data_IF_426421755654
#
_entry.id   IF_426421755654
#
_cell.length_a   1.000
_cell.length_b   1.000
_cell.length_c   1.000
_cell.angle_alpha   90.00
_cell.angle_beta   90.00
_cell.angle_gamma   90.00
#
_symmetry.space_group_name_H-M   'P 1'
#
loop_
_entity.id
_entity.type
_entity.pdbx_description
1 polymer ?
#
# COMPACT_ATOMS: atom_id res chain seq x y z
N UNK A 1 3.93 -19.86 13.00
CA UNK A 1 3.27 -19.94 12.05
C UNK A 1 4.14 -19.98 11.04
N UNK A 2 4.68 -18.55 10.42
CA UNK A 2 5.83 -18.88 9.66
C UNK A 2 7.22 -19.17 10.07
N UNK A 3 7.58 -19.17 11.38
CA UNK A 3 8.71 -19.76 12.29
C UNK A 3 8.53 -21.74 11.96
N UNK A 4 7.70 -22.00 11.65
CA UNK A 4 7.69 -23.53 11.45
C UNK A 4 7.95 -24.00 10.54
N UNK A 5 9.60 -25.02 11.39
CA UNK A 5 10.71 -26.02 10.18
C UNK A 5 9.81 -26.55 9.21
N UNK A 6 8.47 -27.20 9.34
CA UNK A 6 7.58 -28.21 8.57
C UNK A 6 6.80 -27.85 7.53
N UNK A 7 7.01 -25.76 7.61
CA UNK A 7 6.49 -25.07 6.85
C UNK A 7 6.41 -25.38 5.03
N UNK A 8 7.63 -25.25 5.06
CA UNK A 8 8.38 -25.76 3.63
C UNK A 8 7.84 -26.85 2.97
N UNK A 9 8.10 -27.71 3.85
CA UNK A 9 7.41 -29.10 3.48
C UNK A 9 5.98 -29.10 2.78
N UNK A 10 4.72 -28.34 4.19
CA UNK A 10 3.91 -28.18 4.09
C UNK A 10 2.95 -27.54 2.29
N UNK A 11 3.97 -25.92 2.12
CA UNK A 11 4.18 -25.49 1.21
C UNK A 11 3.94 -25.88 -0.13
N UNK A 12 5.39 -27.42 -0.20
CA UNK A 12 5.43 -28.30 -1.31
C UNK A 12 4.27 -29.33 -1.64
N UNK A 13 3.54 -29.88 -1.18
CA UNK A 13 2.45 -30.21 -1.06
C UNK A 13 1.16 -29.79 -1.69
N UNK A 14 1.11 -28.10 -1.96
CA UNK A 14 0.22 -27.45 -2.73
C UNK A 14 0.42 -26.71 -3.61
N UNK A 15 -0.39 -27.05 -4.98
CA UNK A 15 0.47 -26.89 -6.43
C UNK A 15 -0.02 -25.27 -6.33
N UNK A 16 -0.75 -24.40 -5.89
CA UNK A 16 -0.30 -23.16 -5.62
C UNK A 16 1.23 -22.34 -5.18
N UNK A 17 1.05 -22.66 -4.03
CA UNK A 17 2.50 -22.40 -3.19
C UNK A 17 3.19 -23.26 -3.90
N UNK A 18 3.47 -24.59 -4.49
CA UNK A 18 4.40 -24.60 -5.24
C UNK A 18 4.96 -23.65 -6.37
N UNK A 19 4.28 -23.49 -7.13
CA UNK A 19 4.32 -22.03 -8.16
C UNK A 19 5.26 -20.94 -7.88
N UNK A 20 4.85 -20.52 -6.30
CA UNK A 20 6.15 -19.49 -6.04
C UNK A 20 6.66 -20.14 -5.07
N UNK A 21 7.25 -21.30 -4.55
CA UNK A 21 8.69 -21.81 -4.64
C UNK A 21 9.62 -22.33 -5.30
N UNK A 22 9.18 -22.15 -6.59
CA UNK A 22 9.92 -21.91 -8.24
C UNK A 22 10.62 -20.82 -7.63
N UNK A 23 10.91 -20.01 -7.66
CA UNK A 23 11.78 -18.11 -7.47
C UNK A 23 11.93 -18.50 -6.18
N UNK A 24 13.20 -18.31 -6.46
CA UNK A 24 14.60 -18.31 -5.52
C UNK A 24 14.51 -17.40 -4.31
N UNK A 25 14.17 -15.93 -4.72
CA UNK A 25 13.60 -14.78 -4.07
C UNK A 25 12.45 -14.85 -3.21
N UNK A 26 11.77 -15.67 -3.10
CA UNK A 26 10.43 -15.93 -2.60
C UNK A 26 10.77 -16.98 -1.53
N UNK A 27 11.43 -17.89 -1.62
CA UNK A 27 12.71 -18.80 -0.95
C UNK A 27 13.22 -17.79 0.44
N UNK A 28 13.87 -17.21 -0.22
CA UNK A 28 15.14 -16.32 0.59
C UNK A 28 14.05 -15.52 2.05
N UNK A 29 12.79 -15.01 1.10
CA UNK A 29 11.82 -14.17 2.15
C UNK A 29 10.75 -14.87 3.12
N UNK A 30 10.61 -16.07 2.77
CA UNK A 30 10.33 -17.14 4.08
C UNK A 30 11.64 -17.21 4.71
N UNK A 31 12.57 -18.16 4.40
CA UNK A 31 13.92 -18.28 5.65
C UNK A 31 14.19 -16.40 6.36
N UNK A 32 14.34 -15.43 5.93
CA UNK A 32 14.10 -14.32 6.57
C UNK A 32 12.31 -14.02 7.61
N UNK A 33 11.38 -14.24 7.18
CA UNK A 33 10.81 -14.64 7.86
C UNK A 33 10.38 -15.52 9.01
N UNK A 34 11.32 -16.34 8.37
CA UNK A 34 11.37 -17.28 9.93
C UNK A 34 12.87 -16.88 11.19
N UNK A 35 13.64 -16.18 10.44
CA UNK A 35 14.61 -15.86 11.44
C UNK A 35 13.81 -14.49 12.14
N UNK A 36 13.37 -13.55 11.70
CA UNK A 36 12.21 -12.52 11.95
C UNK A 36 10.73 -12.15 11.79
N UNK A 37 10.10 -12.32 13.15
CA UNK A 37 8.72 -12.33 13.02
C UNK A 37 8.37 -11.05 12.59
N UNK A 38 9.05 -10.17 12.72
CA UNK A 38 8.30 -8.38 12.55
C UNK A 38 7.89 -8.25 11.06
N UNK A 39 8.99 -9.34 10.02
CA UNK A 39 9.15 -9.11 8.66
C UNK A 39 7.84 -10.01 8.09
N UNK A 40 7.23 -10.67 9.09
CA UNK A 40 5.96 -11.40 8.55
C UNK A 40 4.58 -9.78 7.82
N UNK A 41 4.45 -8.98 8.86
CA UNK A 41 3.62 -8.00 8.61
C UNK A 41 3.91 -7.51 7.21
N UNK A 42 5.22 -7.28 6.69
CA UNK A 42 5.53 -6.78 5.14
C UNK A 42 5.34 -8.33 4.21
N UNK A 43 5.45 -9.32 5.49
CA UNK A 43 4.75 -10.34 4.02
C UNK A 43 3.94 -10.87 3.56
N UNK A 44 3.24 -10.06 4.28
CA UNK A 44 1.41 -10.10 4.46
C UNK A 44 0.83 -8.72 2.62
N UNK A 45 2.10 -8.27 2.90
CA UNK A 45 1.68 -7.35 1.48
C UNK A 45 1.84 -7.53 0.25
N UNK A 46 2.90 -8.84 0.28
CA UNK A 46 2.91 -9.98 -1.25
C UNK A 46 1.72 -10.89 -0.98
N UNK A 47 0.86 -10.53 -2.40
CA UNK A 47 0.10 -11.83 -2.87
C UNK A 47 -0.01 -13.05 -2.77
N UNK A 48 1.37 -13.40 -3.00
CA UNK A 48 2.22 -14.72 -2.93
C UNK A 48 2.36 -15.38 -1.36
N UNK A 49 2.24 -14.69 -0.38
CA UNK A 49 2.25 -14.89 1.00
C UNK A 49 0.91 -15.03 2.07
N UNK A 50 0.28 -14.54 1.13
CA UNK A 50 -1.39 -14.88 1.39
C UNK A 50 -1.76 -15.67 0.79
N UNK A 51 -1.38 -16.46 -0.30
CA UNK A 51 -1.31 -17.71 -0.37
C UNK A 51 -0.97 -18.96 0.13
N UNK A 52 0.47 -18.54 0.74
CA UNK A 52 0.90 -19.31 1.42
C UNK A 52 0.22 -19.08 3.32
N UNK A 53 -0.26 -18.57 3.46
CA UNK A 53 -1.45 -18.28 4.92
C UNK A 53 -2.27 -18.96 4.70
N UNK A 54 -2.98 -18.75 3.47
CA UNK A 54 -4.50 -19.34 3.01
C UNK A 54 -3.98 -20.79 3.22
N UNK A 55 -2.87 -21.49 2.95
CA UNK A 55 -2.78 -23.32 3.19
C UNK A 55 -2.14 -23.30 4.05
N UNK A 56 -1.49 -22.45 5.13
CA UNK A 56 -1.23 -22.58 6.38
C UNK A 56 -2.35 -22.74 7.46
N UNK A 57 -3.30 -21.87 6.96
CA UNK A 57 -4.83 -21.78 7.97
C UNK A 57 -5.45 -22.94 7.65
N UNK A 58 -5.24 -23.86 6.31
CA UNK A 58 -6.15 -24.57 5.57
C UNK A 58 -7.74 -24.11 5.37
N UNK A 59 -7.22 -23.19 4.85
CA UNK A 59 -8.41 -22.58 4.38
C UNK A 59 -8.21 -21.78 2.51
N UNK A 60 -8.95 -23.01 1.90
CA UNK A 60 -8.67 -22.69 0.52
C UNK A 60 -9.62 -21.47 0.33
N UNK A 61 -8.84 -20.52 -0.16
CA UNK A 61 -9.24 -18.59 -0.23
C UNK A 61 -9.85 -18.94 -1.58
N UNK A 62 -10.57 -19.95 -2.62
CA UNK A 62 -11.13 -20.20 -3.43
C UNK A 62 -12.56 -19.34 -2.83
N UNK A 63 -13.14 -19.34 -1.81
CA UNK A 63 -14.35 -18.64 -1.15
C UNK A 63 -14.70 -17.42 -0.52
N UNK A 64 -13.18 -16.54 -0.70
CA UNK A 64 -12.86 -15.73 0.52
C UNK A 64 -12.48 -14.01 -0.37
N UNK A 65 -12.80 -13.91 -2.39
CA UNK A 65 -12.97 -13.46 -2.96
C UNK A 65 -14.61 -12.63 -3.34
N UNK A 66 -14.89 -13.33 -2.79
CA UNK A 66 -16.83 -12.91 -2.31
C UNK A 66 -17.41 -13.16 -1.70
N UNK A 67 -18.13 -12.24 -0.57
CA UNK A 67 -19.00 -10.51 -0.47
C UNK A 67 -19.12 -10.43 0.94
N UNK A 68 -19.20 -9.12 1.26
CA UNK A 68 -20.08 -8.43 1.98
C UNK A 68 -19.90 -7.07 2.17
N UNK A 69 -20.19 -6.13 1.27
CA UNK A 69 -20.29 -4.86 1.82
C UNK A 69 -21.72 -3.89 0.90
N UNK A 70 -22.73 -4.71 0.82
CA UNK A 70 -23.75 -4.16 0.18
C UNK A 70 -24.41 -3.73 -0.81
N UNK A 71 -25.32 -4.43 -1.93
CA UNK A 71 -26.58 -3.93 -2.01
C UNK A 71 -27.26 -4.69 -3.03
N UNK A 72 -28.68 -4.64 -2.59
CA UNK A 72 -29.67 -5.68 -3.25
C UNK A 72 -30.19 -4.86 -4.80
N UNK A 73 -29.94 -5.80 -5.63
CA UNK A 73 -31.36 -6.16 -6.65
C UNK A 73 -31.11 -5.35 -8.04
N UNK A 74 -32.14 -5.42 -9.38
CA UNK A 74 -32.98 -7.09 -9.36
C UNK A 74 -32.35 -7.92 -11.07
N UNK A 75 -32.58 -8.63 -11.79
CA UNK A 75 -32.12 -9.37 -12.98
C UNK A 75 -33.02 -8.96 -14.00
N UNK A 76 -32.47 -8.32 -15.12
CA UNK A 76 -32.53 -7.97 -16.79
C UNK A 76 -32.11 -7.28 -17.63
N UNK A 77 -30.95 -7.79 -17.71
CA UNK A 77 -30.26 -7.28 -19.17
C UNK A 77 -29.30 -8.00 -19.43
N UNK A 78 -30.33 -9.29 -20.20
CA UNK A 78 -28.97 -10.00 -21.12
C UNK A 78 -28.22 -9.39 -21.94
N UNK A 79 -27.44 -9.65 -22.61
CA UNK A 79 -26.45 -9.70 -24.04
C UNK A 79 -26.48 -8.47 -24.39
N UNK A 80 -25.60 -7.96 -24.99
CA UNK A 80 -25.00 -7.91 -26.44
C UNK A 80 -23.55 -7.81 -26.63
N UNK A 81 -23.31 -9.47 -27.11
CA UNK A 81 -22.56 -10.07 -28.11
C UNK A 81 -21.80 -9.20 -29.00
N UNK A 82 -20.27 -9.13 -28.91
CA UNK A 82 -19.94 -9.24 -30.59
C UNK A 82 -18.21 -8.51 -30.41
N UNK A 83 -17.31 -8.91 -30.50
CA UNK A 83 -16.80 -10.17 -31.34
C UNK A 83 -15.67 -11.14 -31.17
N UNK A 84 -15.37 -11.72 -30.60
CA UNK A 84 -14.15 -12.77 -30.53
C UNK A 84 -12.40 -12.55 -31.10
N UNK A 85 -11.49 -12.96 -30.67
CA UNK A 85 -10.09 -12.99 -31.30
C UNK A 85 -9.75 -14.04 -31.80
N UNK A 86 -8.37 -14.57 -31.99
CA UNK A 86 -7.00 -14.70 -31.15
C UNK A 86 -5.89 -14.77 -32.52
N UNK A 87 -4.65 -14.38 -32.10
CA UNK A 87 -2.99 -14.77 -32.32
C UNK A 87 -2.16 -14.05 -31.88
N UNK A 88 -1.38 -14.29 -30.82
CA UNK A 88 -0.26 -15.20 -30.63
C UNK A 88 1.12 -14.67 -31.05
N UNK A 89 2.15 -14.81 -30.41
CA UNK A 89 3.19 -13.78 -29.75
C UNK A 89 4.43 -14.21 -30.62
N UNK A 90 5.62 -13.43 -29.30
CA UNK A 90 6.76 -12.80 -29.64
C UNK A 90 8.19 -13.54 -29.89
N UNK A 91 9.45 -12.34 -30.45
CA UNK A 91 10.45 -12.70 -30.35
C UNK A 91 11.12 -12.35 -29.50
N UNK A 92 11.66 -12.88 -28.17
CA UNK A 92 13.44 -12.04 -27.31
C UNK A 92 13.91 -13.93 -27.97
N UNK A 93 15.42 -13.71 -27.67
CA UNK A 93 16.17 -12.93 -27.25
C UNK A 93 17.41 -12.73 -27.53
N UNK A 94 18.48 -12.64 -26.93
CA UNK A 94 19.99 -12.70 -26.57
C UNK A 94 21.12 -12.07 -27.35
N UNK A 95 22.04 -11.42 -26.82
CA UNK A 95 23.06 -11.95 -26.31
C UNK A 95 24.39 -10.84 -26.00
N UNK A 96 25.51 -10.79 -25.41
CA UNK A 96 25.84 -11.88 -24.02
C UNK A 96 26.84 -10.24 -23.43
N UNK A 97 27.16 -11.12 -22.08
CA UNK A 97 28.02 -10.99 -21.35
C UNK A 97 29.08 -9.79 -20.98
N UNK A 98 29.62 -9.24 -20.27
CA UNK A 98 30.54 -10.39 -19.02
C UNK A 98 30.19 -9.73 -17.56
N UNK A 99 29.95 -10.46 -16.79
CA UNK A 99 30.54 -10.44 -15.30
C UNK A 99 31.89 -9.97 -15.14
N UNK A 100 31.79 -9.88 -13.25
CA UNK A 100 31.83 -9.25 -12.18
C UNK A 100 33.33 -8.56 -11.91
N UNK A 101 33.41 -7.48 -11.07
CA UNK A 101 34.75 -6.57 -10.13
C UNK A 101 34.30 -6.34 -8.92
N UNK A 102 34.76 -7.02 -8.28
CA UNK A 102 34.31 -6.72 -6.78
C UNK A 102 34.41 -5.21 -6.04
N UNK A 103 33.61 -4.46 -5.54
CA UNK A 103 33.88 -3.40 -4.75
C UNK A 103 35.28 -3.66 -3.47
N UNK A 104 36.28 -3.25 -3.27
CA UNK A 104 37.14 -3.83 -2.20
C UNK A 104 36.58 -3.06 -0.91
N UNK A 105 37.80 -2.58 0.36
CA UNK A 105 36.85 -3.28 1.58
C UNK A 105 36.13 -2.22 2.15
N UNK A 106 35.38 -2.44 3.33
CA UNK A 106 34.95 -1.69 4.00
C UNK A 106 35.68 -0.34 4.74
N UNK A 107 35.15 0.61 5.28
CA UNK A 107 35.36 1.32 6.33
C UNK A 107 33.77 0.54 7.00
N UNK A 108 34.02 -0.25 7.91
CA UNK A 108 34.17 0.08 9.80
C UNK A 108 33.01 1.55 9.84
N UNK A 109 32.34 0.92 10.93
CA UNK A 109 31.07 2.23 11.16
C UNK A 109 31.31 3.30 11.61
N UNK A 110 31.04 4.22 10.72
CA UNK A 110 30.07 5.81 10.87
C UNK A 110 28.94 5.30 11.47
N UNK A 111 28.96 5.62 12.71
CA UNK A 111 27.73 6.05 13.66
C UNK A 111 26.87 7.17 12.91
N UNK A 112 26.01 6.42 11.96
CA UNK A 112 25.26 8.04 11.12
C UNK A 112 23.75 7.22 12.07
N UNK A 113 23.47 8.01 13.33
CA UNK A 113 22.37 8.39 13.43
C UNK A 113 21.11 7.70 12.82
N UNK A 114 20.03 6.91 12.68
CA UNK A 114 18.82 6.51 12.99
C UNK A 114 18.37 7.26 13.69
N UNK A 115 18.49 8.48 13.44
CA UNK A 115 18.04 10.06 14.17
C UNK A 115 16.48 9.37 14.63
N UNK A 116 16.06 10.05 15.78
CA UNK A 116 14.38 9.81 16.72
C UNK A 116 13.61 10.73 15.35
N UNK A 117 14.41 11.59 14.44
CA UNK A 117 13.78 12.40 13.73
C UNK A 117 12.96 11.18 12.78
N UNK A 118 13.34 10.18 11.88
CA UNK A 118 12.30 9.28 11.49
C UNK A 118 11.38 8.79 12.24
N UNK A 119 11.61 8.51 13.78
CA UNK A 119 10.35 7.68 14.70
C UNK A 119 9.25 8.98 14.98
N UNK A 120 9.92 10.26 15.28
CA UNK A 120 9.26 11.35 15.51
C UNK A 120 8.49 11.93 13.83
N UNK A 121 8.56 11.90 12.93
CA UNK A 121 8.52 12.19 11.38
C UNK A 121 7.12 10.43 10.89
N UNK A 122 7.46 9.80 12.02
CA UNK A 122 6.59 8.38 11.43
C UNK A 122 5.27 8.41 12.87
N UNK A 123 5.69 9.49 13.93
CA UNK A 123 4.45 9.31 14.82
C UNK A 123 3.56 10.69 14.31
N UNK A 124 4.21 11.82 13.93
CA UNK A 124 3.30 12.88 13.22
C UNK A 124 2.31 12.46 12.11
N UNK A 125 2.97 11.61 11.13
CA UNK A 125 2.17 11.37 9.85
C UNK A 125 0.90 10.14 10.52
N UNK A 126 1.50 9.36 12.10
CA UNK A 126 0.26 8.78 12.38
C UNK A 126 -0.96 9.27 13.09
N UNK A 127 -0.40 10.65 13.62
CA UNK A 127 -1.40 11.90 14.50
C UNK A 127 -2.14 12.06 13.55
N UNK A 128 -1.13 12.80 12.11
CA UNK A 128 -2.40 13.49 11.08
C UNK A 128 -3.13 12.25 9.69
N UNK A 129 -2.48 11.02 10.01
CA UNK A 129 -3.74 10.21 9.81
C UNK A 129 -4.52 10.15 11.06
N UNK A 130 -4.68 9.76 11.97
CA UNK A 130 -5.88 9.71 12.92
C UNK A 130 -6.54 10.90 12.78
N UNK A 131 -6.09 12.06 12.60
CA UNK A 131 -6.77 13.23 12.55
C UNK A 131 -7.89 12.94 11.42
N UNK A 132 -7.11 12.95 10.18
CA UNK A 132 -7.69 12.83 9.34
C UNK A 132 -8.71 11.55 9.17
N UNK A 133 -8.82 10.42 9.69
CA UNK A 133 -10.04 9.69 9.97
C UNK A 133 -10.89 10.64 10.82
N UNK A 134 -10.90 11.29 11.82
CA UNK A 134 -11.77 11.80 12.48
C UNK A 134 -12.29 12.88 12.19
N UNK A 135 -11.74 13.82 10.98
CA UNK A 135 -11.99 14.68 10.20
C UNK A 135 -13.09 14.05 8.75
N UNK A 136 -12.60 12.68 8.56
CA UNK A 136 -13.73 12.20 7.54
C UNK A 136 -14.88 11.81 8.46
N UNK A 137 -14.93 10.88 9.87
CA UNK A 137 -15.63 10.62 10.19
C UNK A 137 -16.59 12.00 10.73
N UNK A 138 -16.28 13.07 10.94
CA UNK A 138 -17.31 14.71 11.41
C UNK A 138 -17.52 15.07 9.85
N UNK A 139 -17.31 14.77 8.90
CA UNK A 139 -17.56 14.63 6.95
C UNK A 139 -18.42 14.08 6.82
N UNK A 140 -18.99 12.38 7.39
CA UNK A 140 -19.73 11.63 7.38
C UNK A 140 -21.03 12.04 7.96
N UNK A 141 -20.99 12.87 9.07
CA UNK A 141 -22.05 13.54 9.87
C UNK A 141 -22.87 14.85 9.64
N UNK A 142 -21.75 15.32 8.57
CA UNK A 142 -22.58 16.81 7.77
C UNK A 142 -21.80 17.83 9.02
N UNK A 143 -21.46 17.85 9.65
CA UNK A 143 -20.33 18.61 11.12
C UNK A 143 -18.69 19.16 10.50
N UNK A 144 -19.32 19.98 9.06
CA UNK A 144 -18.65 20.23 8.38
C UNK A 144 -17.16 21.64 9.44
N UNK A 145 -17.51 22.14 10.34
CA UNK A 145 -16.75 22.74 11.02
C UNK A 145 -15.57 22.01 11.81
N UNK A 146 -16.19 21.08 12.44
CA UNK A 146 -15.47 19.94 12.78
C UNK A 146 -14.58 19.13 12.01
N UNK A 147 -15.06 18.64 11.10
CA UNK A 147 -14.13 18.06 10.18
C UNK A 147 -13.08 18.82 9.54
N UNK A 148 -13.46 20.76 9.50
CA UNK A 148 -12.59 21.39 8.76
C UNK A 148 -11.17 21.61 9.42
N UNK A 149 -11.56 21.81 11.44
CA UNK A 149 -10.55 21.94 12.01
C UNK A 149 -9.77 20.67 12.48
N UNK A 150 -10.04 19.62 12.14
CA UNK A 150 -9.27 18.23 12.57
C UNK A 150 -8.63 17.89 11.19
N UNK A 151 -8.77 18.63 9.73
CA UNK A 151 -8.25 18.32 8.99
C UNK A 151 -6.96 19.76 8.85
N UNK A 152 -7.18 20.94 9.39
CA UNK A 152 -6.04 21.83 9.60
C UNK A 152 -4.96 21.24 10.40
N UNK A 153 -5.56 20.45 11.37
CA UNK A 153 -4.73 20.03 12.23
C UNK A 153 -3.81 18.89 11.70
N UNK A 154 -4.02 18.07 10.92
CA UNK A 154 -3.11 17.10 10.40
C UNK A 154 -2.65 17.76 9.71
N UNK A 155 -2.61 18.99 8.65
CA UNK A 155 -1.77 19.67 7.84
C UNK A 155 -1.18 20.44 8.51
N UNK A 156 -1.44 20.95 9.84
CA UNK A 156 0.06 21.62 10.95
C UNK A 156 0.97 20.36 11.29
N UNK A 157 0.25 19.66 11.67
CA UNK A 157 0.94 18.21 12.20
C UNK A 157 2.22 17.21 11.26
N UNK A 158 1.58 17.49 10.10
CA UNK A 158 2.54 16.54 8.85
C UNK A 158 2.06 17.74 7.21
N UNK A 159 2.98 18.66 7.25
CA UNK A 159 2.54 19.47 5.89
C UNK A 159 2.93 18.81 4.97
N UNK A 160 3.86 17.44 5.01
CA UNK A 160 4.22 16.59 3.47
C UNK A 160 3.13 16.24 3.01
N UNK A 161 1.69 15.67 3.46
CA UNK A 161 0.72 15.18 2.74
C UNK A 161 -0.66 16.18 1.66
N UNK A 162 -0.22 16.08 0.94
CA UNK A 162 -1.58 17.08 -0.02
C UNK A 162 -3.17 16.90 0.36
N UNK A 163 -3.05 15.62 1.01
CA UNK A 163 -4.41 14.95 1.17
C UNK A 163 -4.95 15.54 1.96
N UNK A 164 -4.52 16.05 3.07
CA UNK A 164 -5.37 17.10 3.92
C UNK A 164 -5.90 18.30 3.54
N UNK A 165 -5.18 19.13 2.87
CA UNK A 165 -5.69 20.01 2.58
C UNK A 165 -6.45 19.81 1.16
N UNK A 166 -7.01 19.05 0.29
CA UNK A 166 -7.51 18.24 -0.35
C UNK A 166 -8.39 17.93 0.34
N UNK A 167 -9.17 17.80 1.35
CA UNK A 167 -10.27 16.95 2.31
C UNK A 167 -10.39 17.88 2.54
N UNK A 168 -9.65 19.60 2.91
CA UNK A 168 -10.15 20.36 4.04
C UNK A 168 -10.61 21.52 2.92
N UNK A 169 -10.44 21.82 1.53
CA UNK A 169 -11.01 21.95 0.47
C UNK A 169 -12.64 21.35 0.14
N UNK A 170 -12.68 19.78 0.39
CA UNK A 170 -14.02 19.56 0.12
C UNK A 170 -15.02 19.71 1.12
N UNK A 171 -14.45 19.91 2.71
CA UNK A 171 -15.44 20.19 3.56
C UNK A 171 -15.79 21.52 3.31
N UNK A 172 -14.82 22.48 3.29
CA UNK A 172 -15.52 24.07 2.69
C UNK A 172 -15.96 24.24 1.25
N UNK A 173 -16.25 23.70 0.27
CA UNK A 173 -17.17 23.27 -0.60
C UNK A 173 -18.81 23.03 -0.18
N UNK A 174 -18.38 21.88 0.35
CA UNK A 174 -19.75 21.10 1.02
C UNK A 174 -20.58 22.72 2.22
N UNK A 175 -19.84 23.03 2.50
CA UNK A 175 -20.60 24.17 3.72
C UNK A 175 -20.67 25.68 2.46
N UNK A 176 -20.57 25.30 1.18
CA UNK A 176 -21.05 26.34 0.57
C UNK A 176 -20.08 27.62 0.62
N UNK A 177 -18.86 27.52 0.87
CA UNK A 177 -17.74 28.37 1.39
C UNK A 177 -16.68 28.26 0.12
N UNK A 178 -16.95 28.78 -1.25
CA UNK A 178 -16.34 28.43 -2.01
C UNK A 178 -14.84 29.33 -2.55
N UNK A 179 -15.13 30.67 -1.93
CA UNK A 179 -14.05 31.36 -1.86
C UNK A 179 -12.54 30.98 -0.71
N UNK A 180 -12.88 30.41 0.18
CA UNK A 180 -12.12 29.89 1.30
C UNK A 180 -11.64 28.36 0.85
N UNK A 181 -12.78 27.14 -0.26
CA UNK A 181 -12.17 26.46 -1.25
C UNK A 181 -11.30 26.75 -1.79
N UNK A 182 -11.46 27.38 -2.92
CA UNK A 182 -10.29 28.36 -3.96
C UNK A 182 -9.22 28.43 -3.22
N UNK A 183 -9.27 28.98 -2.61
CA UNK A 183 -7.47 29.37 -1.57
C UNK A 183 -7.01 27.76 -1.01
N UNK A 184 -7.67 27.41 -0.22
CA UNK A 184 -7.39 25.88 0.14
C UNK A 184 -6.87 24.91 -0.96
N UNK A 185 -7.25 24.97 -2.09
CA UNK A 185 -6.68 24.18 -3.06
C UNK A 185 -5.85 24.78 -4.11
N UNK A 186 -5.79 26.57 -4.15
CA UNK A 186 -4.54 26.79 -4.71
C UNK A 186 -3.17 26.96 -4.21
N UNK A 187 -3.69 26.65 -2.96
CA UNK A 187 -2.40 25.80 -1.66
C UNK A 187 -2.22 24.60 -1.96
N UNK A 188 -2.89 23.72 -1.97
CA UNK A 188 -2.85 21.98 -2.15
C UNK A 188 -2.28 22.27 -3.46
N UNK A 189 -2.23 22.30 -4.08
CA UNK A 189 -1.68 22.29 -5.93
C UNK A 189 -0.16 23.38 -5.78
N UNK A 190 -0.08 24.17 -5.08
CA UNK A 190 0.89 24.63 -5.05
C UNK A 190 2.24 23.88 -4.20
N UNK A 191 1.72 23.14 -2.97
CA UNK A 191 2.46 22.54 -2.07
C UNK A 191 2.28 21.27 -2.90
N UNK A 192 1.62 20.65 -3.54
CA UNK A 192 1.75 19.76 -4.05
C UNK A 192 2.61 19.74 -5.88
N UNK A 193 3.29 21.01 -5.81
CA UNK A 193 3.70 21.30 -6.79
C UNK A 193 5.40 21.25 -6.44
N UNK A 194 5.71 21.57 -5.13
CA UNK A 194 6.74 22.12 -4.31
C UNK A 194 7.19 20.41 -4.12
N UNK A 195 6.31 19.66 -3.54
CA UNK A 195 6.47 18.24 -3.08
C UNK A 195 6.69 17.56 -4.16
N UNK A 196 6.39 17.25 -5.47
CA UNK A 196 6.81 16.52 -6.36
C UNK A 196 7.94 17.53 -6.80
N UNK A 197 7.93 18.58 -6.81
CA UNK A 197 9.47 18.98 -7.46
C UNK A 197 11.16 18.76 -6.85
N UNK A 198 11.21 18.22 -4.91
CA UNK A 198 11.80 18.17 -4.39
C UNK A 198 12.46 16.71 -4.65
N UNK A 199 11.85 16.10 -5.03
CA UNK A 199 11.97 14.20 -5.59
C UNK A 199 13.14 13.91 -6.75
N UNK A 200 13.56 14.75 -7.17
CA UNK A 200 14.90 14.56 -8.52
C UNK A 200 16.32 14.71 -8.13
#
# INVERSE_FOLDING_TARGET
MFADPNLLGKLATNPRTQKHLADPTFVQKIQMIQRNPRLADSALQDPRMIDVLGVLMGVDMQGFSREEGSDELPPGVANAETASPPSSPPPKPAASTSKPTPPPPAPEPEDVEMTEEDQEEAAAKKEAEAAKKAGSEAYKKRDFEDAAKNFEKAWNVWPKDITFLTNLGAVHFEQGNYEKSIEVCEKAVDEGRSVTSCGL
#
